data_IF_009506892096
#
_entry.id   IF_009506892096
#
_cell.length_a   1.000
_cell.length_b   1.000
_cell.length_c   1.000
_cell.angle_alpha   90.00
_cell.angle_beta   90.00
_cell.angle_gamma   90.00
#
_symmetry.space_group_name_H-M   'P 1'
#
loop_
_entity.id
_entity.type
_entity.pdbx_description
1 polymer ?
#
# COMPACT_ATOMS: atom_id res chain seq x y z
N UNK A 1 31.78 -19.97 12.87
CA UNK A 1 31.57 -20.77 14.08
C UNK A 1 29.55 -20.78 13.24
N UNK A 2 29.18 -22.05 13.16
CA UNK A 2 28.41 -21.85 13.53
C UNK A 2 27.31 -22.84 14.02
N UNK A 3 25.94 -22.16 14.48
CA UNK A 3 25.30 -22.90 15.15
C UNK A 3 24.03 -23.44 14.65
N UNK A 4 23.85 -24.72 14.12
CA UNK A 4 22.70 -25.33 13.51
C UNK A 4 21.44 -25.72 14.64
N UNK A 5 20.44 -25.22 14.57
CA UNK A 5 19.36 -25.61 15.25
C UNK A 5 18.10 -26.31 14.95
N UNK A 6 17.66 -27.96 14.82
CA UNK A 6 16.80 -28.21 14.24
C UNK A 6 15.62 -28.02 13.87
N UNK A 7 14.96 -28.14 12.97
CA UNK A 7 13.65 -27.92 12.23
C UNK A 7 12.30 -28.31 13.47
N UNK A 8 11.30 -28.19 13.39
CA UNK A 8 10.30 -28.65 14.15
C UNK A 8 9.04 -28.40 12.89
N UNK A 9 8.19 -29.38 12.15
CA UNK A 9 7.11 -29.44 11.23
C UNK A 9 6.24 -29.60 11.81
N UNK A 10 4.85 -29.02 12.05
CA UNK A 10 3.82 -29.76 12.22
C UNK A 10 2.84 -27.89 11.99
N UNK A 11 1.91 -28.31 11.18
CA UNK A 11 0.45 -27.39 10.98
C UNK A 11 0.85 -26.13 10.42
N UNK A 12 -0.26 -26.19 9.34
CA UNK A 12 -0.80 -25.34 8.16
C UNK A 12 -1.11 -23.78 8.59
N UNK A 13 0.14 -23.25 8.72
CA UNK A 13 -0.15 -21.64 8.47
C UNK A 13 0.69 -21.43 7.27
N UNK A 14 -0.12 -20.86 5.49
CA UNK A 14 0.48 -20.32 4.87
C UNK A 14 1.33 -19.21 5.40
N UNK A 15 2.74 -19.50 5.74
CA UNK A 15 3.88 -18.75 6.35
C UNK A 15 3.90 -17.51 5.43
N UNK A 16 3.09 -15.97 6.04
CA UNK A 16 2.50 -14.84 5.42
C UNK A 16 4.65 -14.26 5.94
N UNK A 17 4.76 -14.62 4.45
CA UNK A 17 6.01 -13.41 4.43
C UNK A 17 5.91 -12.39 4.47
N UNK A 18 6.51 -11.83 5.65
CA UNK A 18 6.53 -10.09 5.68
C UNK A 18 7.62 -9.93 4.64
N UNK A 19 7.05 -9.07 3.47
CA UNK A 19 8.29 -8.50 2.45
C UNK A 19 8.64 -7.10 3.01
N UNK A 20 9.40 -6.42 2.81
CA UNK A 20 10.05 -4.91 3.40
C UNK A 20 9.42 -3.95 3.12
N UNK A 21 7.99 -3.82 3.22
CA UNK A 21 7.48 -2.64 2.22
C UNK A 21 7.74 -1.79 2.03
N UNK A 22 9.02 -1.23 2.34
CA UNK A 22 10.00 -0.14 2.29
C UNK A 22 10.30 -0.11 0.84
N UNK A 23 11.07 -1.30 0.35
CA UNK A 23 11.17 -1.29 -0.64
C UNK A 23 10.49 -1.14 -2.03
N UNK A 24 10.34 -0.27 -2.24
CA UNK A 24 9.41 0.35 -3.15
C UNK A 24 9.34 -0.23 -4.98
N UNK A 25 10.85 -0.06 -5.67
CA UNK A 25 10.94 -0.50 -6.44
C UNK A 25 10.32 -1.92 -6.61
N UNK A 26 10.51 -2.91 -6.01
CA UNK A 26 10.39 -4.23 -5.82
C UNK A 26 9.11 -4.89 -5.47
N UNK A 27 7.84 -4.06 -5.57
CA UNK A 27 6.88 -3.88 -5.26
C UNK A 27 6.01 -4.29 -6.26
N UNK A 28 5.62 -3.88 -7.58
CA UNK A 28 5.26 -4.40 -9.13
C UNK A 28 5.09 -5.90 -9.13
N UNK A 29 6.85 -6.42 -9.28
CA UNK A 29 7.08 -7.75 -8.98
C UNK A 29 6.28 -8.89 -8.04
N UNK A 30 6.03 -7.97 -6.96
CA UNK A 30 5.57 -8.86 -6.12
C UNK A 30 4.44 -8.75 -6.15
N UNK A 31 3.85 -7.63 -6.05
CA UNK A 31 2.15 -7.70 -6.29
C UNK A 31 2.01 -8.96 -7.40
N UNK A 32 1.88 -8.91 -8.24
CA UNK A 32 2.01 -9.91 -9.31
C UNK A 32 2.17 -11.40 -8.65
N UNK A 33 3.00 -11.49 -7.90
CA UNK A 33 3.36 -13.31 -7.73
C UNK A 33 2.21 -13.09 -6.65
N UNK A 34 1.87 -12.27 -5.23
CA UNK A 34 0.94 -12.33 -4.70
C UNK A 34 -0.25 -12.79 -5.16
N UNK A 35 -0.62 -11.95 -6.24
CA UNK A 35 -2.02 -11.83 -7.15
C UNK A 35 -2.25 -13.61 -7.62
N UNK A 36 -1.14 -13.90 -8.10
CA UNK A 36 -1.39 -15.09 -8.83
C UNK A 36 -1.37 -16.36 -7.96
N UNK A 37 -1.28 -16.19 -6.32
CA UNK A 37 -0.98 -17.29 -5.53
C UNK A 37 -2.72 -16.96 -4.25
N UNK A 38 -2.71 -16.03 -3.94
CA UNK A 38 -3.99 -15.59 -3.13
C UNK A 38 -5.02 -15.32 -4.02
N UNK A 39 -5.11 -14.83 -5.11
CA UNK A 39 -6.34 -14.42 -5.88
C UNK A 39 -7.29 -13.79 -5.06
N UNK A 40 -6.64 -12.41 -4.39
CA UNK A 40 -7.06 -11.40 -3.95
C UNK A 40 -8.03 -10.67 -4.58
N UNK A 41 -9.17 -9.79 -4.62
CA UNK A 41 -9.41 -8.94 -5.11
C UNK A 41 -9.87 -7.32 -4.48
N UNK A 42 -8.50 -6.87 -3.55
CA UNK A 42 -8.39 -5.24 -3.29
C UNK A 42 -7.21 -5.51 -2.42
N UNK A 43 -6.82 -4.41 -2.07
CA UNK A 43 -5.71 -3.76 -0.93
C UNK A 43 -6.11 -2.81 -0.57
N UNK A 44 -5.85 -3.21 1.01
CA UNK A 44 -6.24 -1.90 1.47
C UNK A 44 -4.92 -1.84 3.36
N UNK A 45 -5.04 -0.61 3.33
CA UNK A 45 -4.33 -0.56 4.62
C UNK A 45 -4.98 0.53 5.57
N UNK A 46 -4.15 0.24 6.77
CA UNK A 46 -4.86 0.86 8.26
C UNK A 46 -3.99 2.10 8.42
N UNK A 47 -2.90 1.90 8.14
CA UNK A 47 -1.50 2.61 8.37
C UNK A 47 -1.63 3.58 7.62
N UNK A 48 -1.67 4.95 7.81
CA UNK A 48 -1.50 6.20 6.61
C UNK A 48 -0.64 6.42 6.30
N UNK A 49 1.23 6.00 6.50
CA UNK A 49 1.88 6.40 5.77
C UNK A 49 2.14 5.33 4.19
N UNK A 50 1.35 4.22 4.65
CA UNK A 50 1.08 3.05 3.46
C UNK A 50 0.21 2.98 2.26
N UNK A 51 -1.06 4.29 3.09
CA UNK A 51 -1.81 5.02 1.84
C UNK A 51 -1.29 5.17 0.10
N UNK A 52 0.04 5.74 0.22
CA UNK A 52 0.14 5.77 -1.01
C UNK A 52 0.63 4.81 -1.72
N UNK A 53 1.47 3.68 -1.16
CA UNK A 53 1.76 2.32 -1.67
C UNK A 53 0.40 1.34 -2.10
N UNK A 54 -0.69 1.35 -1.11
CA UNK A 54 -1.66 0.66 -1.53
C UNK A 54 -2.69 1.18 -2.57
N UNK A 55 -2.70 2.62 -2.46
CA UNK A 55 -2.96 3.08 -4.14
C UNK A 55 -2.58 2.59 -5.51
N UNK A 56 -0.84 2.71 -5.31
CA UNK A 56 -0.24 2.15 -6.41
C UNK A 56 -0.35 0.74 -6.41
N UNK A 57 -0.28 -0.05 -5.58
CA UNK A 57 -0.33 -1.61 -5.84
C UNK A 57 -1.86 -1.84 -6.21
N UNK A 58 -3.16 -0.97 -5.69
CA UNK A 58 -3.90 -1.54 -6.67
C UNK A 58 -4.60 -0.93 -7.81
N UNK A 59 -3.63 0.27 -8.39
CA UNK A 59 -3.78 0.72 -9.79
C UNK A 59 -3.11 -0.34 -10.63
N UNK A 60 -1.59 -0.45 -10.42
CA UNK A 60 -1.11 -1.38 -10.87
C UNK A 60 -1.64 -2.88 -11.15
N UNK A 61 -2.14 -3.51 -10.36
CA UNK A 61 -3.00 -4.59 -10.45
C UNK A 61 -4.16 -4.76 -11.18
N UNK A 62 -4.57 -3.24 -11.94
CA UNK A 62 -6.15 -3.40 -12.24
C UNK A 62 -7.27 -3.19 -11.26
N UNK A 63 -6.74 -2.90 -9.93
CA UNK A 63 -8.12 -2.98 -8.70
C UNK A 63 -8.54 -1.56 -8.34
N UNK A 64 -9.66 -1.94 -8.09
CA UNK A 64 -10.53 -0.88 -6.99
C UNK A 64 -10.08 -0.38 -6.44
N UNK A 65 -10.11 1.00 -6.58
CA UNK A 65 -8.85 1.69 -5.45
C UNK A 65 -8.82 3.35 -5.58
N UNK A 66 -8.28 4.44 -4.66
CA UNK A 66 -8.12 5.19 -5.33
C UNK A 66 -7.45 5.80 -6.15
N UNK A 67 -6.64 6.63 -7.34
CA UNK A 67 -5.91 6.94 -7.92
C UNK A 67 -4.76 7.39 -7.26
N UNK A 68 -3.73 7.05 -7.33
CA UNK A 68 -2.53 7.50 -6.76
C UNK A 68 -2.27 8.63 -6.54
N UNK A 69 -2.72 9.50 -7.21
CA UNK A 69 -2.59 11.27 -7.33
C UNK A 69 -3.45 11.67 -5.91
N UNK A 70 -4.73 11.27 -5.85
CA UNK A 70 -5.37 11.60 -5.24
C UNK A 70 -5.43 11.61 -3.93
N UNK A 71 -4.21 10.38 -3.61
CA UNK A 71 -4.07 10.16 -2.42
C UNK A 71 -2.80 11.12 -1.77
N UNK A 72 -2.05 11.57 -3.11
CA UNK A 72 -0.56 12.58 -2.84
C UNK A 72 -1.04 13.93 -2.53
N UNK A 73 -2.29 13.94 -3.34
CA UNK A 73 -3.11 15.37 -2.65
C UNK A 73 -3.53 15.39 -1.19
N UNK A 74 -4.49 14.49 -1.30
CA UNK A 74 -4.95 14.36 0.11
C UNK A 74 -3.92 14.43 1.60
N UNK A 75 -2.55 13.96 1.34
CA UNK A 75 -1.26 13.73 2.09
C UNK A 75 -0.51 15.45 1.77
N UNK A 76 -0.65 16.35 0.53
CA UNK A 76 0.13 17.31 0.68
C UNK A 76 -0.71 18.26 1.45
N UNK A 77 -1.03 18.67 2.81
CA UNK A 77 -1.99 20.01 2.89
C UNK A 77 -2.26 20.88 1.91
N UNK A 78 -1.03 21.56 0.88
CA UNK A 78 -1.05 22.75 0.18
C UNK A 78 -2.36 22.03 -0.67
N UNK A 79 -1.91 20.74 -1.42
CA UNK A 79 -2.98 20.09 -2.67
C UNK A 79 -4.18 20.33 -2.18
N UNK A 80 -4.30 19.47 -1.33
CA UNK A 80 -5.42 19.32 -0.30
C UNK A 80 -6.17 20.40 -0.21
N UNK A 81 -5.56 21.31 0.20
CA UNK A 81 -6.25 22.58 0.57
C UNK A 81 -6.70 23.52 -0.62
N UNK A 82 -6.02 23.66 -1.67
CA UNK A 82 -6.56 24.11 -2.93
C UNK A 82 -7.55 23.26 -4.05
N UNK A 83 -7.60 21.96 -3.62
CA UNK A 83 -8.37 20.95 -4.13
C UNK A 83 -10.11 21.37 -2.94
N UNK A 84 -10.13 21.58 -2.24
CA UNK A 84 -10.84 21.84 -1.59
C UNK A 84 -11.29 23.16 -1.75
N UNK A 85 -10.69 23.84 -1.56
CA UNK A 85 -10.95 25.45 -2.36
C UNK A 85 -11.61 25.44 -3.84
N UNK A 86 -10.87 24.81 -4.44
CA UNK A 86 -11.38 24.32 -6.02
C UNK A 86 -13.04 23.52 -5.77
N UNK A 87 -13.65 23.07 -5.02
CA UNK A 87 -14.59 22.27 -4.83
C UNK A 87 -15.49 23.26 -4.10
N UNK A 88 -15.43 24.43 -3.61
CA UNK A 88 -16.29 25.29 -3.17
C UNK A 88 -16.10 24.99 -1.44
N UNK A 89 -15.24 23.77 -0.79
CA UNK A 89 -15.39 23.65 0.71
C UNK A 89 -14.73 24.53 1.85
N UNK A 90 -15.43 24.75 2.53
CA UNK A 90 -14.89 25.60 3.59
C UNK A 90 -13.68 24.73 3.87
N UNK A 91 -12.17 25.29 4.04
CA UNK A 91 -10.60 24.98 4.33
C UNK A 91 -10.35 26.46 5.44
N UNK A 92 -9.37 26.09 5.89
CA UNK A 92 -8.83 27.15 6.50
C UNK A 92 -7.47 27.38 5.19
N UNK A 93 -7.79 28.89 5.13
CA UNK A 93 -6.16 29.15 4.59
C UNK A 93 -4.94 29.45 5.29
N UNK A 94 -3.19 28.78 3.83
CA UNK A 94 -2.69 28.47 4.82
C UNK A 94 -1.89 29.94 4.51
N UNK A 95 -1.30 30.53 5.30
CA UNK A 95 -0.76 31.79 5.35
C UNK A 95 0.48 31.55 4.46
#
# INVERSE_FOLDING_TARGET
>A
MPAAGRRRTAGGLTAQRAHETNDLPRLPSFADNVRRVLRFDGVVTSCDHYLGTAARFAAHLGLPGAAPEAVDCAYRKGLARAAMHRAGVPSRRSR
#
